data_IF_971100321750
#
_entry.id   IF_971100321750
#
_cell.length_a   1.000
_cell.length_b   1.000
_cell.length_c   1.000
_cell.angle_alpha   90.00
_cell.angle_beta   90.00
_cell.angle_gamma   90.00
#
_symmetry.space_group_name_H-M   'P 1'
#
loop_
_entity.id
_entity.type
_entity.pdbx_description
1 polymer ?
#
# COMPACT_ATOMS: atom_id res chain seq x y z
N UNK A 1 10.39 -37.29 -38.50
CA UNK A 1 10.14 -37.91 -37.44
C UNK A 1 8.61 -37.23 -37.41
N UNK A 2 7.24 -38.07 -37.13
CA UNK A 2 5.97 -37.44 -36.71
C UNK A 2 6.23 -38.15 -35.34
N UNK A 3 5.83 -36.92 -34.88
CA UNK A 3 5.44 -36.44 -33.44
C UNK A 3 3.83 -36.86 -33.20
N UNK A 4 3.55 -38.00 -32.61
CA UNK A 4 2.36 -38.35 -32.10
C UNK A 4 1.79 -37.54 -30.92
N UNK A 5 0.56 -36.89 -31.84
CA UNK A 5 -0.15 -35.57 -31.11
C UNK A 5 -0.70 -36.16 -30.00
N UNK A 6 -0.13 -36.62 -28.97
CA UNK A 6 -1.04 -36.55 -27.52
C UNK A 6 -2.16 -35.79 -26.94
N UNK A 7 -3.76 -36.78 -27.65
CA UNK A 7 -4.95 -35.50 -27.46
C UNK A 7 -4.88 -35.99 -25.48
N UNK A 8 -4.89 -35.49 -24.80
CA UNK A 8 -5.08 -35.28 -23.11
C UNK A 8 -6.69 -34.85 -22.84
N UNK A 9 -7.88 -35.59 -22.05
CA UNK A 9 -9.46 -35.13 -22.04
C UNK A 9 -9.45 -34.53 -20.65
N UNK A 10 -9.54 -33.59 -19.53
CA UNK A 10 -9.76 -32.95 -18.44
C UNK A 10 -10.84 -33.66 -18.01
N UNK A 11 -11.12 -34.52 -17.28
CA UNK A 11 -12.52 -35.05 -16.62
C UNK A 11 -12.81 -33.86 -15.70
N UNK A 12 -12.11 -33.79 -14.75
CA UNK A 12 -12.27 -32.44 -13.72
C UNK A 12 -11.62 -31.06 -13.34
N UNK A 13 -12.06 -30.62 -12.56
CA UNK A 13 -11.11 -29.58 -12.37
C UNK A 13 -11.97 -29.37 -10.93
N UNK A 14 -10.48 -28.52 -10.21
CA UNK A 14 -10.61 -28.44 -9.21
C UNK A 14 -11.26 -26.84 -8.54
N UNK A 15 -11.89 -27.25 -7.89
CA UNK A 15 -12.48 -25.83 -7.18
C UNK A 15 -12.48 -25.08 -6.18
N UNK A 16 -11.26 -24.18 -6.29
CA UNK A 16 -10.83 -22.85 -4.95
C UNK A 16 -11.45 -21.75 -4.41
N UNK A 17 -11.76 -21.80 -3.53
CA UNK A 17 -12.93 -20.53 -3.17
C UNK A 17 -13.87 -20.69 -3.73
N UNK A 18 -14.76 -21.36 -4.42
CA UNK A 18 -16.07 -21.08 -5.11
C UNK A 18 -15.90 -21.13 -6.41
N UNK A 19 -14.22 -20.59 -6.97
CA UNK A 19 -14.16 -20.46 -8.16
C UNK A 19 -13.43 -21.57 -8.85
N UNK A 20 -14.15 -22.22 -10.13
CA UNK A 20 -14.04 -23.37 -10.78
C UNK A 20 -12.66 -22.87 -11.51
N UNK A 21 -11.45 -23.74 -11.91
CA UNK A 21 -10.36 -23.81 -12.88
C UNK A 21 -10.97 -24.22 -14.07
N UNK A 22 -10.32 -23.84 -15.07
CA UNK A 22 -10.15 -24.07 -16.26
C UNK A 22 -9.37 -25.18 -17.32
N UNK A 23 -9.21 -25.67 -18.11
CA UNK A 23 -8.30 -26.18 -18.84
C UNK A 23 -6.96 -25.29 -19.26
N UNK A 24 -7.18 -23.79 -19.43
CA UNK A 24 -6.31 -22.77 -19.78
C UNK A 24 -5.58 -22.56 -18.48
N UNK A 25 -6.21 -22.66 -17.36
CA UNK A 25 -5.46 -22.62 -15.87
C UNK A 25 -4.42 -23.69 -15.93
N UNK A 26 -4.89 -25.07 -16.55
CA UNK A 26 -3.87 -25.96 -16.32
C UNK A 26 -2.86 -26.31 -17.22
N UNK A 27 -3.18 -25.33 -18.55
CA UNK A 27 -1.88 -25.42 -19.32
C UNK A 27 -0.92 -24.56 -18.74
N UNK A 28 -1.41 -23.39 -18.48
CA UNK A 28 -0.61 -22.07 -17.82
C UNK A 28 -0.25 -22.94 -16.47
N UNK A 29 -0.01 -23.87 -15.91
CA UNK A 29 0.50 -24.03 -14.87
C UNK A 29 1.54 -25.50 -15.01
N UNK A 30 1.35 -26.10 -16.14
CA UNK A 30 2.18 -26.86 -16.98
C UNK A 30 3.59 -25.88 -17.70
N UNK A 31 2.98 -25.25 -18.23
CA UNK A 31 3.93 -24.16 -18.65
C UNK A 31 4.89 -23.48 -17.74
N UNK A 32 3.93 -23.19 -16.36
CA UNK A 32 5.47 -22.48 -15.69
C UNK A 32 5.88 -24.05 -15.32
N UNK A 33 5.04 -25.28 -14.78
CA UNK A 33 6.20 -26.53 -14.17
C UNK A 33 7.54 -26.80 -15.15
N UNK A 34 7.50 -26.48 -16.57
CA UNK A 34 7.97 -26.80 -17.71
C UNK A 34 9.23 -25.59 -17.56
N UNK A 35 8.88 -24.29 -17.38
CA UNK A 35 9.92 -23.74 -17.29
C UNK A 35 10.67 -23.22 -16.32
N UNK A 36 10.24 -24.07 -14.95
CA UNK A 36 10.71 -24.05 -13.38
C UNK A 36 11.58 -25.23 -13.28
N UNK A 37 11.65 -25.94 -14.44
CA UNK A 37 12.08 -27.49 -14.40
C UNK A 37 11.16 -28.51 -12.83
N UNK A 38 10.18 -27.99 -12.62
CA UNK A 38 9.09 -28.35 -11.90
C UNK A 38 9.42 -27.94 -10.50
N UNK A 39 9.97 -27.10 -10.03
CA UNK A 39 10.34 -26.39 -8.54
C UNK A 39 9.65 -25.36 -8.37
N UNK A 40 8.27 -25.23 -9.45
CA UNK A 40 7.21 -24.12 -8.82
C UNK A 40 6.03 -25.04 -7.83
N UNK A 41 5.60 -24.44 -7.14
CA UNK A 41 4.71 -24.71 -5.46
C UNK A 41 3.31 -24.60 -5.93
N UNK A 42 3.54 -23.21 -6.49
CA UNK A 42 1.49 -22.58 -6.20
C UNK A 42 1.58 -22.31 -7.93
N UNK A 43 0.37 -23.00 -7.98
CA UNK A 43 -0.24 -22.96 -9.71
C UNK A 43 -0.33 -21.08 -9.63
N UNK A 44 -0.37 -20.79 -10.51
CA UNK A 44 -0.82 -19.07 -11.06
C UNK A 44 -2.04 -18.83 -10.78
N UNK A 45 -3.14 -19.77 -11.75
CA UNK A 45 -4.21 -19.73 -11.13
C UNK A 45 -4.81 -19.57 -9.72
N UNK A 46 -3.89 -20.38 -9.14
CA UNK A 46 -4.56 -20.51 -7.28
C UNK A 46 -4.52 -19.17 -6.95
N UNK A 47 -3.02 -18.63 -7.46
CA UNK A 47 -2.63 -17.65 -6.81
C UNK A 47 -3.27 -16.43 -7.14
N UNK A 48 -3.90 -16.61 -8.03
CA UNK A 48 -4.70 -15.13 -8.73
C UNK A 48 -6.31 -14.99 -8.44
N UNK A 49 -6.80 -16.47 -8.16
CA UNK A 49 -8.03 -16.72 -7.03
C UNK A 49 -7.14 -16.34 -5.70
N UNK A 50 -6.49 -16.44 -4.89
CA UNK A 50 -6.46 -15.69 -3.63
C UNK A 50 -6.57 -14.26 -3.46
N UNK A 51 -5.43 -13.85 -4.46
CA UNK A 51 -5.67 -12.66 -4.56
C UNK A 51 -6.53 -11.28 -4.71
N UNK A 52 -7.15 -11.97 -5.64
CA UNK A 52 -9.13 -11.76 -5.77
C UNK A 52 -9.85 -11.96 -4.72
N UNK A 53 -9.28 -12.88 -4.08
CA UNK A 53 -10.44 -12.82 -2.83
C UNK A 53 -9.93 -12.47 -1.81
N UNK A 54 -8.72 -12.08 -1.33
CA UNK A 54 -8.03 -11.35 -0.48
C UNK A 54 -8.12 -9.91 -0.42
N UNK A 55 -8.27 -9.50 -1.67
CA UNK A 55 -8.50 -7.69 -2.22
C UNK A 55 -9.87 -7.27 -2.02
N UNK A 56 -10.41 -8.32 -2.39
CA UNK A 56 -12.59 -8.16 -2.47
C UNK A 56 -12.63 -8.10 -0.94
N UNK A 57 -11.88 -8.93 0.25
CA UNK A 57 -12.40 -8.93 1.09
C UNK A 57 -11.50 -8.23 1.84
N UNK A 58 -11.44 -7.23 1.60
CA UNK A 58 -10.74 -6.12 2.06
C UNK A 58 -11.25 -4.90 2.38
N UNK A 59 -10.93 -3.96 3.35
CA UNK A 59 -11.34 -2.98 3.45
C UNK A 59 -11.61 -1.40 2.41
N UNK A 60 -12.82 -1.30 1.55
CA UNK A 60 -12.07 -0.38 0.91
C UNK A 60 -12.55 0.89 1.17
N UNK A 61 -12.02 1.82 -0.07
CA UNK A 61 -12.22 3.60 0.32
C UNK A 61 -12.99 3.81 0.28
N UNK A 62 -14.01 4.37 1.18
CA UNK A 62 -15.24 5.01 1.56
C UNK A 62 -15.87 4.23 2.25
N UNK A 63 -15.80 2.89 2.62
CA UNK A 63 -16.21 2.01 3.71
C UNK A 63 -16.52 3.03 5.06
N UNK A 64 -17.35 3.21 5.65
CA UNK A 64 -17.28 3.55 6.57
C UNK A 64 -17.02 3.10 8.35
N UNK A 65 -15.99 2.94 8.85
CA UNK A 65 -15.18 2.61 10.20
C UNK A 65 -15.29 3.37 11.17
N UNK A 66 -15.65 2.51 12.54
CA UNK A 66 -15.49 2.87 14.02
C UNK A 66 -14.42 3.30 13.92
N UNK A 67 -14.21 4.03 15.29
CA UNK A 67 -12.85 3.95 15.88
C UNK A 67 -12.42 3.17 16.19
N UNK A 68 -12.60 2.23 17.22
CA UNK A 68 -12.60 1.27 17.34
C UNK A 68 -11.77 0.28 16.42
N UNK A 69 -12.32 0.00 14.96
CA UNK A 69 -11.79 -0.75 13.88
C UNK A 69 -10.88 -0.05 13.55
N UNK A 70 -10.43 1.11 13.49
CA UNK A 70 -9.30 2.02 12.76
C UNK A 70 -8.27 1.46 13.75
N UNK A 71 -8.48 1.75 14.84
CA UNK A 71 -7.13 1.22 15.65
C UNK A 71 -7.01 -0.32 15.57
N UNK A 72 -7.85 -1.15 15.64
CA UNK A 72 -7.60 -2.92 15.67
C UNK A 72 -6.78 -2.41 13.88
N UNK A 73 -7.45 -2.47 12.93
CA UNK A 73 -6.88 -2.49 11.94
C UNK A 73 -5.24 -1.93 11.59
N UNK A 74 -5.09 -0.56 12.94
CA UNK A 74 -3.49 -0.32 12.94
C UNK A 74 -2.50 -0.77 13.34
N UNK A 75 -3.63 -1.76 14.41
CA UNK A 75 -2.89 -2.81 15.02
C UNK A 75 -2.22 -4.25 14.62
N UNK A 76 -3.22 -4.38 13.56
CA UNK A 76 -2.87 -5.82 12.81
C UNK A 76 -1.71 -5.46 11.87
N UNK A 77 -2.23 -3.86 11.54
CA UNK A 77 -1.19 -3.50 10.48
C UNK A 77 0.64 -3.38 10.99
N UNK A 78 0.74 -3.14 12.15
CA UNK A 78 2.33 -3.25 12.64
C UNK A 78 2.77 -5.03 12.46
N UNK A 79 2.14 -5.46 12.66
CA UNK A 79 1.83 -6.86 12.81
C UNK A 79 2.65 -7.82 11.48
N UNK A 80 2.01 -6.94 10.70
CA UNK A 80 2.22 -7.71 8.86
C UNK A 80 3.14 -6.82 8.32
N UNK A 81 4.36 -7.90 7.99
CA UNK A 81 5.63 -7.16 7.44
C UNK A 81 5.11 -7.12 5.94
N UNK A 82 3.99 -6.59 5.54
CA UNK A 82 3.90 -6.41 3.53
C UNK A 82 2.98 -5.63 4.27
N UNK A 83 2.80 -4.27 5.31
CA UNK A 83 1.58 -3.49 5.67
C UNK A 83 1.12 -2.58 4.35
N UNK A 84 2.50 -2.28 3.47
CA UNK A 84 2.51 -1.07 2.53
C UNK A 84 2.12 -1.83 1.12
N UNK A 85 1.27 -2.56 0.55
CA UNK A 85 0.79 -2.96 -0.37
C UNK A 85 -0.27 -4.04 -0.34
N UNK A 86 -1.37 -4.08 -1.39
CA UNK A 86 -2.47 -4.99 -1.19
C UNK A 86 -1.54 -6.15 -1.86
N UNK A 87 -3.00 -7.58 -2.19
CA UNK A 87 -2.54 -8.68 -2.25
C UNK A 87 -1.83 -8.66 -3.80
N UNK A 88 -2.28 -7.93 -4.94
CA UNK A 88 -1.72 -7.56 -5.88
C UNK A 88 -0.27 -6.93 -6.17
N UNK A 89 0.14 -6.55 -5.38
CA UNK A 89 1.19 -5.91 -4.78
C UNK A 89 1.58 -4.29 -5.03
N UNK A 90 0.49 -3.77 -5.64
CA UNK A 90 0.03 -2.52 -5.73
C UNK A 90 -0.04 -1.27 -4.41
N UNK A 91 0.95 -0.48 -4.40
CA UNK A 91 0.89 0.75 -3.20
C UNK A 91 -0.39 0.53 -2.45
N UNK A 92 -0.41 0.52 -0.96
CA UNK A 92 -1.73 1.15 -0.35
C UNK A 92 -1.21 2.07 0.44
N UNK A 93 -0.33 2.29 1.06
CA UNK A 93 0.38 3.39 1.78
C UNK A 93 1.74 4.07 1.32
N UNK A 94 1.75 5.09 1.79
CA UNK A 94 3.06 6.32 1.20
C UNK A 94 3.75 6.60 2.37
N UNK A 95 4.91 6.87 2.56
CA UNK A 95 5.45 7.40 3.75
C UNK A 95 5.38 8.84 3.40
N UNK A 96 5.25 9.73 4.16
CA UNK A 96 4.60 11.21 4.19
C UNK A 96 5.86 12.03 4.77
N UNK A 97 6.50 11.71 6.15
CA UNK A 97 7.77 11.88 6.68
C UNK A 97 8.92 11.33 7.36
N UNK A 98 10.01 11.31 7.61
CA UNK A 98 10.31 10.54 8.52
C UNK A 98 10.60 12.14 10.03
N UNK A 99 9.91 11.29 10.94
CA UNK A 99 9.80 12.48 12.30
C UNK A 99 11.19 12.17 12.58
N UNK A 100 12.04 11.65 12.78
CA UNK A 100 13.54 11.63 13.26
C UNK A 100 14.19 12.78 12.44
N UNK A 101 14.15 12.65 11.00
CA UNK A 101 15.24 13.26 10.11
C UNK A 101 13.85 14.76 10.76
N UNK A 102 12.79 14.90 10.91
CA UNK A 102 11.97 15.99 11.32
C UNK A 102 12.73 16.38 12.24
N UNK A 103 12.86 15.81 13.56
CA UNK A 103 12.86 16.55 14.81
C UNK A 103 14.54 17.28 14.62
N UNK A 104 15.27 16.54 14.16
CA UNK A 104 16.86 17.10 14.28
C UNK A 104 16.86 18.24 13.15
N UNK A 105 15.92 18.07 12.08
CA UNK A 105 16.14 19.79 11.60
C UNK A 105 15.36 20.58 12.19
N UNK A 106 14.15 20.57 12.99
CA UNK A 106 13.72 21.02 13.84
C UNK A 106 14.93 21.92 15.12
N UNK A 107 15.39 21.13 15.71
CA UNK A 107 16.57 21.08 16.46
C UNK A 107 17.76 22.19 16.45
N UNK A 108 18.31 21.55 14.76
CA UNK A 108 19.34 22.35 13.76
C UNK A 108 18.41 24.03 14.17
N UNK A 109 17.11 23.66 13.44
CA UNK A 109 16.83 24.83 13.37
C UNK A 109 16.81 26.21 14.84
N UNK A 110 16.44 25.68 15.77
CA UNK A 110 16.28 26.36 17.22
C UNK A 110 17.23 26.66 17.51
N UNK A 111 18.52 25.94 17.41
CA UNK A 111 19.75 25.68 17.75
C UNK A 111 20.48 27.22 17.42
N UNK A 112 20.28 27.28 15.77
CA UNK A 112 20.39 28.22 15.10
C UNK A 112 19.36 29.96 15.30
N UNK A 113 18.77 30.00 15.36
CA UNK A 113 17.83 31.07 16.18
C UNK A 113 18.36 31.75 17.11
N UNK A 114 19.02 30.79 17.95
CA UNK A 114 19.86 31.40 19.37
C UNK A 114 20.62 32.10 19.09
N UNK A 115 21.25 32.12 17.68
CA UNK A 115 22.38 32.56 17.03
C UNK A 115 21.82 34.26 16.84
N UNK A 116 21.74 34.91 17.27
CA UNK A 116 21.24 36.41 17.27
C UNK A 116 21.06 36.99 15.80
N UNK A 117 20.28 37.06 15.64
CA UNK A 117 20.62 37.79 14.08
C UNK A 117 20.85 39.01 14.03
N UNK A 118 22.02 39.53 14.05
CA UNK A 118 22.36 40.98 14.64
C UNK A 118 21.96 42.35 12.79
N UNK A 119 20.86 42.42 13.34
CA UNK A 119 20.24 43.97 12.29
C UNK A 119 18.47 43.59 11.72
N UNK A 120 17.87 42.69 12.14
CA UNK A 120 16.57 42.35 11.69
C UNK A 120 15.92 42.51 13.15
N UNK A 121 15.02 43.54 13.47
CA UNK A 121 14.23 43.55 14.79
C UNK A 121 13.31 42.73 14.44
N UNK A 122 13.06 41.19 15.27
CA UNK A 122 11.85 41.11 14.93
C UNK A 122 10.03 42.06 15.04
N UNK A 123 9.76 42.38 13.90
CA UNK A 123 8.59 43.05 13.49
C UNK A 123 7.49 42.09 14.34
N UNK A 124 7.33 41.96 15.80
CA UNK A 124 5.73 41.91 16.11
C UNK A 124 5.00 42.11 15.70
N UNK A 125 4.07 40.92 15.34
CA UNK A 125 2.66 40.98 14.27
C UNK A 125 1.86 41.60 15.70
N UNK A 126 1.63 42.93 15.46
CA UNK A 126 0.64 43.63 16.46
C UNK A 126 -1.04 43.61 15.91
N UNK A 127 -1.71 43.00 16.71
CA UNK A 127 -2.65 42.81 15.79
C UNK A 127 -3.41 44.12 16.19
N UNK A 128 -3.11 44.76 17.29
CA UNK A 128 -3.74 46.13 17.43
C UNK A 128 -3.15 46.69 15.73
N UNK A 129 -2.15 46.84 14.86
CA UNK A 129 -1.70 47.44 13.44
C UNK A 129 -2.25 46.41 12.68
N UNK A 130 -2.85 45.65 12.51
CA UNK A 130 -3.73 44.48 11.74
C UNK A 130 -5.44 45.19 11.51
N UNK A 131 -5.69 45.46 12.53
CA UNK A 131 -6.89 45.78 13.33
C UNK A 131 -7.49 47.05 12.30
N UNK A 132 -6.07 48.54 12.85
CA UNK A 132 -6.42 49.63 12.43
C UNK A 132 -6.05 49.93 10.94
N UNK A 133 -5.60 48.83 10.12
CA UNK A 133 -5.53 48.43 8.46
C UNK A 133 -6.77 48.46 8.34
N UNK A 134 -7.51 47.42 9.03
CA UNK A 134 -8.52 46.85 7.90
C UNK A 134 -9.91 47.78 8.34
N UNK A 135 -9.55 48.38 9.74
CA UNK A 135 -10.83 49.83 9.51
C UNK A 135 -10.55 51.12 8.96
N UNK A 136 -9.31 51.39 8.33
CA UNK A 136 -9.13 52.74 7.53
C UNK A 136 -8.79 52.38 6.14
N UNK A 137 -9.23 51.10 5.59
CA UNK A 137 -8.74 50.92 4.33
C UNK A 137 -10.22 50.50 3.63
N UNK A 138 -11.09 51.64 3.72
CA UNK A 138 -12.54 51.57 2.95
C UNK A 138 -12.47 52.68 2.20
#
# INVERSE_FOLDING_TARGET
MNKKQAIATLLAVPCILGVKLSDVDLIEFLQQLDDTDGSSTIPPSVLRVLNNKACRGAIMFGDELLPSECSLIVEELQQTSLCFQCAHGRPTMVPLVNLEALREEIEKMKSRSSKSWHGLRRHGISLERMQRRLLNGG
#
